data_IF_117197140398
#
_entry.id   IF_117197140398
#
_cell.length_a   1.000
_cell.length_b   1.000
_cell.length_c   1.000
_cell.angle_alpha   90.00
_cell.angle_beta   90.00
_cell.angle_gamma   90.00
#
_symmetry.space_group_name_H-M   'P 1'
#
loop_
_entity.id
_entity.type
_entity.pdbx_description
1 polymer ?
#
# COMPACT_ATOMS: atom_id res chain seq x y z
N UNK A 1 0.74 1.28 -26.37
CA UNK A 1 1.83 1.73 -25.46
C UNK A 1 2.22 3.16 -25.77
N UNK A 2 2.64 3.22 -27.50
CA UNK A 2 3.14 4.03 -28.51
C UNK A 2 2.65 5.96 -27.78
N UNK A 3 1.30 5.76 -27.12
CA UNK A 3 0.94 7.35 -27.26
C UNK A 3 1.33 7.46 -26.16
N UNK A 4 1.16 7.13 -24.46
CA UNK A 4 1.03 7.22 -22.99
C UNK A 4 1.76 6.42 -22.69
N UNK A 5 3.07 5.68 -23.23
CA UNK A 5 4.03 5.15 -22.53
C UNK A 5 3.35 3.96 -21.63
N UNK A 6 3.99 3.23 -20.89
CA UNK A 6 3.62 2.32 -19.93
C UNK A 6 4.43 1.77 -18.73
N UNK A 7 4.46 1.29 -17.74
CA UNK A 7 5.10 0.44 -16.35
C UNK A 7 5.19 -0.81 -17.20
N UNK A 8 6.42 -1.38 -16.89
CA UNK A 8 6.82 -2.92 -16.60
C UNK A 8 6.85 -2.82 -15.03
N UNK A 9 5.98 -4.33 -14.97
CA UNK A 9 5.63 -4.89 -13.34
C UNK A 9 6.24 -5.80 -13.48
N UNK A 10 7.30 -6.13 -12.75
CA UNK A 10 7.57 -8.03 -11.92
C UNK A 10 7.19 -8.21 -10.63
N UNK A 11 6.92 -9.62 -10.28
CA UNK A 11 6.76 -10.08 -9.19
C UNK A 11 7.58 -11.52 -8.66
N UNK A 12 7.90 -11.49 -7.88
CA UNK A 12 9.20 -12.83 -7.89
C UNK A 12 7.89 -13.24 -6.75
N UNK A 13 7.62 -14.55 -6.50
CA UNK A 13 6.71 -15.63 -5.54
C UNK A 13 7.40 -17.03 -6.04
N UNK A 14 7.13 -17.51 -4.78
CA UNK A 14 7.17 -19.21 -4.94
C UNK A 14 5.68 -20.04 -4.88
N UNK A 15 5.70 -20.69 -5.70
CA UNK A 15 4.37 -21.89 -5.52
C UNK A 15 4.50 -22.59 -4.42
N UNK A 16 3.50 -23.53 -4.37
CA UNK A 16 3.00 -24.48 -3.47
C UNK A 16 4.40 -25.38 -3.34
N UNK A 17 4.75 -25.75 -4.11
CA UNK A 17 5.74 -26.47 -4.57
C UNK A 17 7.62 -26.08 -4.89
N UNK A 18 7.24 -25.05 -3.81
CA UNK A 18 8.62 -24.57 -3.87
C UNK A 18 9.43 -23.60 -5.07
N UNK A 19 8.59 -23.69 -6.57
CA UNK A 19 9.28 -23.30 -7.69
C UNK A 19 9.08 -21.62 -7.63
N UNK A 20 10.31 -21.19 -7.87
CA UNK A 20 10.79 -20.05 -8.12
C UNK A 20 9.86 -19.22 -9.24
N UNK A 21 9.10 -18.38 -9.30
CA UNK A 21 7.98 -17.42 -10.23
C UNK A 21 8.57 -16.32 -10.39
N UNK A 22 9.16 -15.75 -11.67
CA UNK A 22 8.73 -13.91 -12.11
C UNK A 22 7.81 -13.79 -12.75
N UNK A 23 6.92 -13.05 -12.34
CA UNK A 23 5.93 -12.55 -13.37
C UNK A 23 6.02 -10.94 -14.28
N UNK A 24 5.75 -11.01 -15.33
CA UNK A 24 5.95 -9.83 -16.25
C UNK A 24 4.59 -9.23 -16.31
N UNK A 25 3.94 -8.36 -16.19
CA UNK A 25 2.87 -7.58 -16.42
C UNK A 25 3.37 -6.13 -16.98
N UNK A 26 2.49 -5.17 -17.66
CA UNK A 26 2.49 -4.05 -18.08
C UNK A 26 1.11 -3.54 -18.16
N UNK A 27 1.35 -2.28 -17.33
CA UNK A 27 0.65 -1.25 -17.23
C UNK A 27 0.34 0.42 -18.01
N UNK A 28 -0.84 0.39 -18.23
CA UNK A 28 -0.92 1.43 -19.24
C UNK A 28 -2.70 1.85 -18.81
N UNK A 29 -2.61 3.81 -19.19
CA UNK A 29 -3.69 4.09 -19.30
C UNK A 29 -5.03 2.69 -19.81
N UNK A 30 -4.56 2.28 -20.79
CA UNK A 30 -5.73 1.39 -21.00
C UNK A 30 -5.91 -0.17 -19.81
N UNK A 31 -5.08 -0.17 -19.16
CA UNK A 31 -5.49 -1.25 -18.54
C UNK A 31 -3.90 -2.06 -18.01
N UNK A 32 -4.36 -2.99 -17.17
CA UNK A 32 -2.81 -3.78 -16.60
C UNK A 32 -3.02 -5.35 -17.88
N UNK A 33 -2.00 -5.68 -18.52
CA UNK A 33 -1.73 -6.80 -19.18
C UNK A 33 -1.03 -7.33 -18.60
N UNK A 34 -1.39 -8.80 -18.31
CA UNK A 34 -0.12 -9.92 -18.42
C UNK A 34 0.60 -10.38 -19.81
N UNK A 35 1.93 -10.15 -19.16
CA UNK A 35 2.88 -10.80 -20.36
C UNK A 35 3.17 -12.56 -20.22
N UNK A 36 4.03 -12.72 -19.13
CA UNK A 36 4.05 -13.74 -18.56
C UNK A 36 4.72 -14.33 -17.48
N UNK A 37 5.08 -15.53 -17.07
CA UNK A 37 5.08 -16.16 -16.01
C UNK A 37 6.70 -17.19 -16.15
N UNK A 38 7.24 -16.86 -15.61
CA UNK A 38 8.82 -17.31 -15.92
C UNK A 38 9.22 -18.72 -15.09
N UNK A 39 9.17 -19.68 -15.22
CA UNK A 39 10.23 -20.78 -13.93
C UNK A 39 11.50 -20.19 -13.39
N UNK A 40 12.12 -19.67 -12.90
CA UNK A 40 13.05 -19.17 -12.21
C UNK A 40 14.02 -20.15 -11.29
N UNK A 41 13.57 -21.75 -11.52
CA UNK A 41 14.19 -22.67 -11.08
C UNK A 41 15.62 -23.00 -11.04
N UNK A 42 16.11 -22.97 -12.46
CA UNK A 42 17.62 -23.19 -13.00
C UNK A 42 18.12 -22.92 -12.65
N UNK A 43 17.92 -20.92 -12.11
CA UNK A 43 19.07 -20.26 -12.38
C UNK A 43 19.21 -19.38 -10.83
N UNK A 44 20.11 -19.02 -10.86
CA UNK A 44 20.18 -18.28 -9.67
C UNK A 44 19.99 -16.77 -9.52
N UNK A 45 18.98 -16.34 -8.77
CA UNK A 45 18.11 -15.34 -8.57
C UNK A 45 18.96 -14.17 -8.71
N UNK A 46 20.30 -13.79 -9.09
CA UNK A 46 21.41 -12.60 -8.86
C UNK A 46 20.89 -11.35 -9.53
N UNK A 47 20.79 -10.36 -9.32
CA UNK A 47 21.07 -8.84 -9.72
C UNK A 47 21.33 -9.03 -10.58
N UNK A 48 21.92 -9.27 -11.67
CA UNK A 48 22.38 -9.14 -13.11
C UNK A 48 21.44 -10.50 -14.05
N UNK A 49 21.25 -11.71 -13.62
CA UNK A 49 19.81 -12.52 -14.01
C UNK A 49 18.41 -11.63 -14.18
N UNK A 50 17.99 -11.03 -13.01
CA UNK A 50 16.83 -10.07 -13.20
C UNK A 50 17.11 -8.95 -14.00
N UNK A 51 17.98 -8.25 -14.15
CA UNK A 51 18.32 -6.90 -15.03
C UNK A 51 18.15 -7.49 -16.49
N UNK A 52 18.71 -8.35 -16.83
CA UNK A 52 18.71 -8.97 -17.99
C UNK A 52 17.12 -9.28 -19.02
N UNK A 53 16.22 -10.37 -17.48
CA UNK A 53 15.13 -10.67 -17.65
C UNK A 53 14.43 -9.44 -18.08
N UNK A 54 14.62 -8.16 -17.37
CA UNK A 54 13.92 -6.99 -17.01
C UNK A 54 14.08 -5.99 -18.54
N UNK A 55 15.31 -5.96 -19.12
CA UNK A 55 15.66 -5.85 -20.29
C UNK A 55 15.29 -6.16 -21.43
N UNK A 56 15.39 -7.56 -21.80
CA UNK A 56 14.72 -8.23 -22.93
C UNK A 56 13.12 -7.81 -22.87
N UNK A 57 12.34 -7.15 -21.82
CA UNK A 57 10.77 -7.30 -22.07
C UNK A 57 10.72 -6.01 -22.49
N UNK A 58 11.84 -5.16 -21.73
CA UNK A 58 11.77 -3.57 -22.51
C UNK A 58 12.31 -3.61 -23.86
N UNK A 59 12.85 -4.02 -24.23
CA UNK A 59 13.46 -4.18 -25.83
C UNK A 59 12.14 -4.84 -26.88
N UNK A 60 11.48 -6.23 -25.51
CA UNK A 60 10.39 -6.54 -27.12
C UNK A 60 8.80 -5.49 -26.55
N UNK A 61 8.47 -4.36 -25.36
CA UNK A 61 7.93 -3.56 -25.77
C UNK A 61 8.30 -2.60 -26.56
N UNK A 62 9.37 -2.09 -26.81
CA UNK A 62 10.20 -1.20 -27.48
C UNK A 62 10.24 -0.22 -25.83
N UNK A 63 11.97 0.05 -26.16
CA UNK A 63 12.43 0.85 -24.88
C UNK A 63 11.82 2.09 -24.74
N UNK A 64 11.30 3.07 -25.90
CA UNK A 64 10.81 4.12 -25.89
C UNK A 64 9.59 4.58 -25.20
N UNK A 65 8.76 3.00 -25.09
CA UNK A 65 8.06 3.05 -24.27
C UNK A 65 7.31 2.64 -23.24
N UNK A 66 8.43 2.36 -22.73
CA UNK A 66 8.92 2.06 -21.32
C UNK A 66 9.52 2.87 -20.44
N UNK A 67 7.84 3.92 -19.61
CA UNK A 67 8.73 5.03 -18.87
C UNK A 67 9.03 4.25 -17.22
N UNK A 68 8.49 3.66 -16.78
CA UNK A 68 8.94 3.14 -15.74
C UNK A 68 8.96 1.24 -15.54
N UNK A 69 9.82 1.04 -14.53
CA UNK A 69 10.00 0.00 -13.97
C UNK A 69 9.13 -0.43 -12.39
N UNK A 70 8.21 -1.27 -11.92
CA UNK A 70 7.89 -1.28 -10.67
C UNK A 70 8.46 -2.53 -10.58
N UNK A 71 9.09 -3.47 -9.22
CA UNK A 71 8.91 -4.11 -8.83
C UNK A 71 8.99 -4.50 -7.20
N UNK A 72 8.99 -5.48 -6.03
CA UNK A 72 9.82 -5.77 -5.28
C UNK A 72 10.33 -4.64 -4.45
N UNK A 73 10.42 -4.50 -3.22
CA UNK A 73 11.99 -4.33 -2.67
C UNK A 73 12.99 -4.92 -2.14
N UNK A 74 12.80 -6.28 -2.78
CA UNK A 74 14.35 -7.09 -2.83
C UNK A 74 15.72 -6.74 -2.86
N UNK A 75 16.32 -7.10 -2.06
CA UNK A 75 17.77 -5.94 -2.37
C UNK A 75 18.19 -6.56 -3.51
N UNK A 76 17.93 -7.42 -4.38
CA UNK A 76 18.55 -8.47 -5.55
C UNK A 76 17.63 -7.46 -6.81
N UNK A 77 16.50 -7.28 -6.43
CA UNK A 77 15.82 -6.12 -7.72
C UNK A 77 16.20 -4.78 -7.76
N UNK A 78 16.30 -4.60 -6.46
CA UNK A 78 17.27 -3.06 -6.40
C UNK A 78 18.25 -2.87 -7.13
N UNK A 79 19.07 -4.04 -6.57
CA UNK A 79 20.57 -3.83 -7.57
C UNK A 79 20.33 -3.92 -9.47
N UNK A 80 19.30 -4.81 -9.71
CA UNK A 80 18.65 -5.37 -11.19
C UNK A 80 18.20 -3.97 -11.54
N UNK A 81 17.16 -3.19 -10.73
CA UNK A 81 16.84 -2.16 -11.53
C UNK A 81 17.90 -0.97 -11.52
N UNK A 82 18.59 -0.46 -10.55
CA UNK A 82 20.05 0.29 -10.48
C UNK A 82 21.12 0.01 -12.03
N UNK A 83 21.13 -1.33 -12.00
CA UNK A 83 21.69 -1.64 -13.26
C UNK A 83 20.95 -1.64 -14.69
N UNK A 84 19.72 -1.48 -14.46
CA UNK A 84 18.79 -1.32 -15.80
C UNK A 84 18.55 0.51 -15.93
N UNK A 85 18.35 1.08 -14.66
CA UNK A 85 18.71 2.78 -14.99
C UNK A 85 19.91 3.05 -15.85
N UNK A 86 21.36 2.43 -15.34
CA UNK A 86 22.76 3.05 -16.00
C UNK A 86 22.08 2.49 -18.04
N UNK A 87 21.85 1.72 -17.93
CA UNK A 87 21.69 0.99 -19.05
C UNK A 87 20.42 1.99 -19.91
N UNK A 88 19.20 2.65 -19.44
CA UNK A 88 18.30 3.30 -20.06
C UNK A 88 18.20 4.23 -19.22
N UNK A 89 18.84 5.79 -18.86
CA UNK A 89 18.80 7.14 -18.70
C UNK A 89 17.42 7.54 -17.99
N UNK A 90 16.62 6.96 -19.34
CA UNK A 90 14.98 8.20 -19.28
C UNK A 90 14.34 7.14 -18.37
N UNK A 91 14.73 6.22 -17.53
CA UNK A 91 13.89 4.77 -17.16
C UNK A 91 13.49 5.61 -15.90
N UNK A 92 13.06 5.48 -14.90
CA UNK A 92 12.54 5.14 -13.75
C UNK A 92 12.24 3.80 -12.81
N UNK A 93 13.04 3.23 -12.17
CA UNK A 93 12.58 2.24 -11.07
C UNK A 93 11.85 3.00 -9.74
N UNK A 94 10.49 2.06 -9.39
CA UNK A 94 10.11 2.64 -7.92
C UNK A 94 9.60 0.96 -7.72
N UNK A 95 10.15 0.92 -6.03
CA UNK A 95 9.46 0.03 -5.53
C UNK A 95 7.98 -0.18 -5.41
N UNK A 96 7.16 -1.43 -5.71
CA UNK A 96 5.61 -1.53 -5.34
C UNK A 96 5.40 -1.23 -4.31
N UNK A 97 4.40 0.24 -4.36
CA UNK A 97 3.92 0.28 -2.86
C UNK A 97 3.22 -0.07 -2.25
N UNK A 98 2.21 -0.92 -2.35
CA UNK A 98 1.60 -2.53 -1.78
C UNK A 98 2.59 -2.72 -1.69
N UNK A 99 3.57 -3.74 -1.64
CA UNK A 99 4.59 -4.49 -1.12
C UNK A 99 5.47 -3.15 0.20
N UNK A 100 5.89 -1.98 -0.14
CA UNK A 100 6.45 -1.15 0.96
C UNK A 100 5.38 -1.39 2.04
N UNK A 101 3.93 -0.81 1.95
CA UNK A 101 2.58 -0.90 2.87
C UNK A 101 2.63 -1.77 3.70
N UNK A 102 2.96 -3.07 2.79
CA UNK A 102 2.53 -4.07 3.87
C UNK A 102 3.43 -4.51 4.47
N UNK A 103 4.68 -4.01 4.19
CA UNK A 103 5.95 -4.14 5.30
C UNK A 103 5.75 -2.96 6.48
N UNK A 104 5.39 -1.71 5.93
CA UNK A 104 4.58 -1.12 7.31
C UNK A 104 3.96 -1.21 8.46
N UNK A 105 3.12 -1.72 7.86
CA UNK A 105 1.80 -2.84 8.86
C UNK A 105 2.23 -3.88 9.58
N UNK A 106 3.59 -4.88 8.32
CA UNK A 106 3.91 -5.59 9.20
C UNK A 106 4.96 -4.95 10.47
N UNK A 107 5.87 -4.37 10.08
CA UNK A 107 6.72 -3.87 11.04
C UNK A 107 6.05 -2.99 12.35
N UNK A 108 5.06 -2.60 12.46
CA UNK A 108 4.17 -2.15 13.30
C UNK A 108 3.77 -3.16 14.07
N UNK A 109 2.86 -4.22 13.35
CA UNK A 109 2.38 -5.89 13.99
C UNK A 109 3.72 -6.07 15.18
N UNK A 110 4.81 -6.34 14.83
CA UNK A 110 6.12 -6.55 15.10
C UNK A 110 6.18 -5.29 16.38
N UNK A 111 5.34 -4.73 16.62
CA UNK A 111 5.78 -3.96 18.19
C UNK A 111 5.59 -4.79 19.23
N UNK A 112 6.49 -4.68 20.29
CA UNK A 112 6.01 -5.53 21.48
C UNK A 112 4.07 -5.17 22.25
N UNK A 113 3.83 -3.81 21.92
CA UNK A 113 2.26 -3.89 21.96
C UNK A 113 1.36 -4.54 21.50
N UNK A 114 1.65 -4.97 19.92
CA UNK A 114 0.96 -5.56 19.29
C UNK A 114 1.25 -7.06 18.70
N UNK A 115 2.28 -7.09 18.88
CA UNK A 115 2.54 -8.37 18.46
C UNK A 115 2.18 -9.90 19.47
N UNK A 116 1.69 -9.53 20.84
CA UNK A 116 0.88 -11.00 21.36
C UNK A 116 -0.73 -10.77 20.87
N UNK A 117 -1.31 -9.43 21.21
CA UNK A 117 -2.77 -9.33 20.83
C UNK A 117 -2.96 -9.66 19.05
N UNK A 118 -2.10 -9.45 17.92
CA UNK A 118 -2.68 -10.34 17.12
C UNK A 118 -2.35 -11.74 17.05
N UNK A 119 -1.61 -12.19 17.67
CA UNK A 119 -1.10 -14.14 18.18
C UNK A 119 -2.26 -14.15 18.41
N UNK A 120 -3.26 -13.68 19.30
CA UNK A 120 -4.06 -13.88 20.25
C UNK A 120 -5.48 -13.70 19.26
N UNK A 121 -5.58 -12.71 18.57
CA UNK A 121 -6.37 -13.00 17.49
C UNK A 121 -6.53 -14.14 16.05
N UNK A 122 -5.25 -14.45 16.34
CA UNK A 122 -4.84 -15.74 14.98
C UNK A 122 -5.11 -16.98 15.82
N UNK A 123 -5.08 -17.06 16.83
CA UNK A 123 -5.63 -18.28 17.80
C UNK A 123 -7.10 -18.64 18.25
N UNK A 124 -7.80 -17.12 18.14
CA UNK A 124 -9.36 -17.16 18.26
C UNK A 124 -9.85 -17.86 17.61
N UNK A 125 -9.10 -17.03 16.19
CA UNK A 125 -10.05 -17.37 14.95
C UNK A 125 -9.38 -18.53 14.48
N UNK A 126 -8.79 -18.73 14.40
CA UNK A 126 -8.24 -20.81 14.58
C UNK A 126 -8.78 -21.53 15.22
N UNK A 127 -9.21 -21.45 16.23
CA UNK A 127 -9.57 -22.00 17.04
C UNK A 127 -11.54 -22.47 16.85
N UNK A 128 -12.07 -21.13 16.40
CA UNK A 128 -13.03 -21.54 16.03
C UNK A 128 -13.63 -21.94 14.93
N UNK A 129 -12.42 -22.03 13.77
CA UNK A 129 -12.57 -22.51 11.84
C UNK A 129 -12.65 -23.97 12.49
N UNK A 130 -11.42 -24.23 13.56
CA UNK A 130 -10.90 -25.79 13.51
C UNK A 130 -12.53 -26.66 14.16
N UNK A 131 -13.12 -26.01 14.76
CA UNK A 131 -14.24 -26.55 15.48
C UNK A 131 -15.33 -26.14 14.99
N UNK A 132 -16.24 -26.97 13.83
CA UNK A 132 -17.36 -27.29 13.26
C UNK A 132 -19.06 -26.91 14.13
N UNK A 133 -19.10 -27.58 15.53
CA UNK A 133 -20.10 -26.97 15.60
C UNK A 133 -19.86 -25.20 16.15
N UNK A 134 -18.77 -24.73 16.92
CA UNK A 134 -18.26 -23.62 17.30
C UNK A 134 -18.60 -22.75 15.84
N UNK A 135 -18.14 -23.07 15.08
CA UNK A 135 -18.56 -22.09 13.90
C UNK A 135 -19.56 -21.88 13.43
N UNK A 136 -20.49 -23.01 13.38
CA UNK A 136 -22.13 -22.71 13.72
C UNK A 136 -22.34 -22.03 14.45
N UNK A 137 -22.41 -22.24 16.45
CA UNK A 137 -22.39 -21.01 16.62
C UNK A 137 -22.12 -19.46 16.55
N UNK A 138 -20.77 -19.70 16.15
CA UNK A 138 -20.02 -17.99 15.86
C UNK A 138 -21.30 -17.45 14.93
N UNK A 139 -21.56 -18.47 13.30
CA UNK A 139 -21.97 -17.78 12.49
C UNK A 139 -23.63 -17.19 13.32
N UNK A 140 -24.17 -18.06 13.64
CA UNK A 140 -24.95 -17.75 14.53
C UNK A 140 -25.45 -16.38 15.25
N UNK A 141 -24.40 -16.46 15.96
CA UNK A 141 -24.53 -15.38 16.62
C UNK A 141 -23.94 -13.72 16.09
N UNK A 142 -23.12 -14.17 14.64
CA UNK A 142 -22.76 -12.81 14.08
C UNK A 142 -23.93 -12.72 12.83
N UNK A 143 -24.92 -13.52 13.05
CA UNK A 143 -26.13 -13.30 11.85
C UNK A 143 -25.94 -13.71 10.62
N UNK A 144 -25.10 -14.77 10.82
CA UNK A 144 -24.22 -16.13 9.25
C UNK A 144 -23.33 -14.95 9.05
N UNK A 145 -22.49 -14.61 9.33
CA UNK A 145 -21.26 -13.59 9.01
C UNK A 145 -20.18 -14.52 9.72
N UNK A 146 -19.41 -14.48 8.60
CA UNK A 146 -18.07 -15.16 8.31
C UNK A 146 -16.83 -14.11 9.03
N UNK A 147 -15.91 -14.30 10.01
CA UNK A 147 -15.11 -13.95 10.26
C UNK A 147 -13.60 -13.83 9.39
N UNK A 148 -13.39 -12.73 9.03
CA UNK A 148 -12.04 -12.75 8.14
C UNK A 148 -10.57 -13.61 9.04
N UNK A 149 -10.33 -14.33 7.75
CA UNK A 149 -8.81 -15.49 8.08
C UNK A 149 -7.50 -14.41 7.72
N UNK A 150 -6.47 -14.46 8.51
CA UNK A 150 -5.52 -13.94 8.09
C UNK A 150 -4.85 -14.89 6.97
N UNK A 151 -4.53 -14.56 5.70
CA UNK A 151 -3.32 -15.06 4.91
C UNK A 151 -2.23 -15.42 6.08
N UNK A 152 -1.56 -16.37 5.02
CA UNK A 152 0.12 -16.61 4.92
C UNK A 152 0.79 -15.47 4.80
N UNK A 153 0.95 -14.32 3.66
CA UNK A 153 1.81 -14.16 3.17
C UNK A 153 2.02 -12.21 3.08
N UNK A 154 0.62 -11.65 3.36
CA UNK A 154 0.22 -10.38 3.16
C UNK A 154 -0.35 -10.04 4.84
N UNK A 155 0.34 -9.34 4.97
CA UNK A 155 0.39 -8.87 6.78
C UNK A 155 -1.08 -7.79 6.96
N UNK A 156 -1.19 -7.12 6.10
CA UNK A 156 -2.63 -6.42 5.66
C UNK A 156 -3.69 -7.16 6.36
N UNK A 157 -3.95 -8.56 5.63
CA UNK A 157 -4.77 -9.60 6.27
C UNK A 157 -4.95 -9.87 7.61
N UNK A 158 -3.57 -9.52 8.41
CA UNK A 158 -4.07 -9.84 9.98
C UNK A 158 -5.03 -8.71 10.29
N UNK A 159 -4.63 -7.46 9.63
CA UNK A 159 -5.04 -6.13 10.08
C UNK A 159 -6.50 -6.63 10.21
N UNK A 160 -7.18 -6.79 8.77
CA UNK A 160 -8.59 -6.84 8.28
C UNK A 160 -9.22 -8.05 9.24
N UNK A 161 -8.46 -8.71 9.67
CA UNK A 161 -8.96 -10.17 10.50
C UNK A 161 -9.04 -9.71 12.13
N UNK A 162 -8.50 -8.16 12.36
CA UNK A 162 -8.51 -8.00 13.94
C UNK A 162 -10.01 -6.70 13.80
N UNK A 163 -9.91 -5.86 12.26
CA UNK A 163 -11.21 -4.84 11.97
C UNK A 163 -12.26 -5.71 12.11
N UNK A 164 -12.72 -7.07 11.54
CA UNK A 164 -13.39 -8.61 11.75
C UNK A 164 -14.44 -8.95 12.93
N UNK A 165 -12.83 -9.07 13.79
CA UNK A 165 -13.09 -9.39 14.95
C UNK A 165 -13.68 -8.03 15.79
N UNK A 166 -13.10 -7.02 16.04
CA UNK A 166 -13.65 -6.08 16.63
C UNK A 166 -15.58 -5.62 16.23
N UNK A 167 -15.48 -5.80 15.02
CA UNK A 167 -17.10 -6.02 14.33
C UNK A 167 -18.04 -6.17 15.11
N UNK A 168 -17.70 -7.61 15.38
CA UNK A 168 -18.27 -8.93 15.96
C UNK A 168 -18.07 -8.76 17.80
N UNK A 169 -17.27 -7.57 18.31
CA UNK A 169 -16.91 -8.16 19.68
C UNK A 169 -17.79 -8.64 20.57
N UNK A 170 -19.42 -7.61 20.37
CA UNK A 170 -20.43 -8.40 21.44
C UNK A 170 -20.70 -9.69 20.90
N UNK A 171 -20.87 -9.92 19.69
CA UNK A 171 -21.56 -11.42 19.18
C UNK A 171 -20.35 -12.62 20.17
N UNK A 172 -19.05 -12.45 19.72
CA UNK A 172 -17.97 -13.05 20.05
C UNK A 172 -18.03 -13.49 22.09
N UNK A 173 -17.92 -11.87 22.61
CA UNK A 173 -17.88 -12.06 23.86
C UNK A 173 -19.49 -13.39 24.81
N UNK A 174 -20.79 -12.59 24.03
CA UNK A 174 -22.06 -13.67 24.35
C UNK A 174 -22.09 -14.97 23.94
N UNK A 175 -20.91 -15.37 22.58
CA UNK A 175 -20.60 -16.71 22.29
C UNK A 175 -20.37 -17.45 23.01
N UNK A 176 -19.08 -16.92 24.03
CA UNK A 176 -18.13 -17.50 25.09
C UNK A 176 -18.51 -17.31 26.46
N UNK A 177 -19.79 -16.80 26.70
CA UNK A 177 -20.62 -17.29 27.55
C UNK A 177 -22.05 -17.84 27.72
N UNK A 178 -22.57 -18.21 26.56
CA UNK A 178 -23.71 -18.58 26.24
C UNK A 178 -23.50 -20.20 26.78
N UNK A 179 -25.16 -20.43 27.11
CA UNK A 179 -25.39 -21.84 27.37
C UNK A 179 -25.05 -22.82 26.86
N UNK A 180 -24.72 -22.64 25.51
CA UNK A 180 -24.25 -23.70 24.82
C UNK A 180 -23.09 -24.00 24.39
N UNK A 181 -22.16 -22.73 24.99
CA UNK A 181 -20.52 -22.71 25.21
C UNK A 181 -20.47 -23.48 26.62
N UNK A 182 -21.13 -23.11 27.42
CA UNK A 182 -20.56 -23.17 28.93
C UNK A 182 -21.00 -25.13 29.08
N UNK A 183 -22.29 -25.68 28.17
CA UNK A 183 -21.88 -27.04 28.36
C UNK A 183 -21.35 -27.84 27.20
N UNK A 184 -20.75 -27.11 26.27
CA UNK A 184 -19.28 -27.56 25.38
C UNK A 184 -17.84 -28.39 25.86
N UNK A 185 -18.07 -29.84 25.34
CA UNK A 185 -17.07 -30.08 25.84
C UNK A 185 -15.18 -29.28 25.73
N UNK A 186 -15.03 -28.61 24.50
CA UNK A 186 -14.16 -27.93 24.58
C UNK A 186 -14.22 -26.38 25.48
N UNK A 187 -15.36 -26.06 26.21
CA UNK A 187 -14.85 -25.01 27.51
C UNK A 187 -14.25 -25.56 28.47
N UNK A 188 -14.53 -26.67 28.80
CA UNK A 188 -13.64 -27.81 29.43
C UNK A 188 -12.40 -28.03 29.12
N UNK A 189 -11.60 -27.61 27.86
CA UNK A 189 -10.40 -27.84 27.66
C UNK A 189 -9.03 -26.16 27.86
N UNK A 190 -8.18 -27.00 28.07
CA UNK A 190 -7.23 -25.96 28.21
C UNK A 190 -6.86 -24.76 27.23
N UNK A 191 -7.05 -25.13 25.89
CA UNK A 191 -7.20 -24.17 24.82
C UNK A 191 -8.51 -23.59 24.61
N UNK A 192 -10.01 -24.43 25.16
CA UNK A 192 -10.73 -23.46 24.71
C UNK A 192 -11.03 -22.45 26.06
N UNK A 193 -10.81 -22.86 27.45
CA UNK A 193 -10.70 -21.77 28.26
C UNK A 193 -9.70 -20.36 27.92
N UNK A 194 -8.69 -20.93 27.94
CA UNK A 194 -7.77 -20.10 27.31
C UNK A 194 -7.94 -19.00 25.94
N UNK A 195 -8.92 -19.46 25.08
CA UNK A 195 -9.54 -18.54 24.13
C UNK A 195 -10.93 -17.58 24.18
N UNK A 196 -11.37 -18.39 25.51
CA UNK A 196 -12.68 -17.85 26.39
C UNK A 196 -12.03 -16.63 27.03
N UNK A 197 -10.91 -16.66 27.63
CA UNK A 197 -10.03 -15.56 28.58
C UNK A 197 -9.56 -14.26 27.43
N UNK A 198 -8.94 -14.95 26.21
CA UNK A 198 -8.94 -13.85 25.41
C UNK A 198 -9.79 -12.97 25.22
N UNK A 199 -11.24 -13.56 24.51
CA UNK A 199 -11.94 -12.73 24.18
C UNK A 199 -12.84 -12.18 25.60
N UNK A 200 -12.86 -12.68 26.29
CA UNK A 200 -13.11 -11.96 27.67
C UNK A 200 -12.19 -10.92 27.70
N UNK A 201 -11.07 -10.94 27.82
CA UNK A 201 -10.16 -9.98 28.41
C UNK A 201 -10.34 -8.10 27.92
N UNK A 202 -10.82 -7.51 28.88
CA UNK A 202 -10.46 -5.82 28.28
C UNK A 202 -9.30 -5.23 27.74
N UNK A 203 -8.44 -5.72 27.99
CA UNK A 203 -7.21 -5.17 27.84
C UNK A 203 -7.19 -5.81 26.57
N UNK A 204 -7.30 -6.67 25.78
CA UNK A 204 -7.04 -7.37 24.67
C UNK A 204 -7.73 -6.75 23.85
N UNK A 205 -9.16 -6.02 23.79
CA UNK A 205 -9.82 -5.61 23.06
C UNK A 205 -9.10 -4.23 22.95
N UNK A 206 -8.38 -3.63 23.64
CA UNK A 206 -7.80 -2.36 23.90
C UNK A 206 -7.04 -2.02 22.80
N UNK A 207 -5.93 -3.60 23.34
CA UNK A 207 -4.90 -3.46 22.78
C UNK A 207 -4.90 -3.87 20.84
N UNK A 208 -6.07 -4.53 20.21
CA UNK A 208 -6.47 -4.55 19.24
C UNK A 208 -6.96 -3.14 18.59
N UNK A 209 -7.68 -2.77 19.51
CA UNK A 209 -8.29 -1.29 18.76
C UNK A 209 -7.07 -0.34 18.26
N UNK A 210 -6.28 -0.09 19.55
CA UNK A 210 -4.92 0.90 19.54
C UNK A 210 -4.51 0.10 17.96
N UNK A 211 -4.47 -1.05 17.75
CA UNK A 211 -3.45 -1.56 16.79
C UNK A 211 -3.95 -1.24 15.43
N UNK A 212 -5.06 -1.22 15.24
CA UNK A 212 -6.61 -1.18 14.24
C UNK A 212 -6.33 0.89 13.58
N UNK A 213 -5.81 1.51 15.16
CA UNK A 213 -5.62 3.59 15.13
C UNK A 213 -4.53 3.25 14.48
N UNK A 214 -3.24 2.73 14.63
CA UNK A 214 -2.48 2.59 13.93
C UNK A 214 -2.31 2.16 12.34
N UNK A 215 -2.99 1.18 12.18
CA UNK A 215 -2.75 0.30 10.78
C UNK A 215 -3.80 0.53 10.08
N UNK A 216 -5.03 1.60 10.22
CA UNK A 216 -6.33 1.36 9.63
C UNK A 216 -6.22 2.94 8.44
N UNK A 217 -5.17 4.14 8.93
CA UNK A 217 -4.80 5.02 8.03
C UNK A 217 -4.14 3.50 6.82
N UNK A 218 -2.72 3.42 6.98
CA UNK A 218 -2.50 2.80 5.76
C UNK A 218 -2.49 1.69 5.16
N UNK A 219 -3.92 1.30 5.50
CA UNK A 219 -4.80 0.21 4.94
C UNK A 219 -5.76 0.64 4.10
N UNK A 220 -6.11 2.11 4.29
CA UNK A 220 -6.61 3.56 2.94
C UNK A 220 -5.81 3.27 2.24
N UNK A 221 -4.18 3.88 2.22
CA UNK A 221 -3.34 4.31 1.08
C UNK A 221 -2.99 2.99 0.39
N UNK A 222 -3.26 1.71 1.37
CA UNK A 222 -2.99 0.83 0.58
C UNK A 222 -4.10 0.42 -0.36
N UNK A 223 -5.23 0.23 0.08
CA UNK A 223 -6.68 -0.05 -0.81
C UNK A 223 -6.83 0.88 -2.08
N UNK A 224 -6.20 2.29 -1.88
CA UNK A 224 -6.01 3.14 -3.30
C UNK A 224 -4.86 2.82 -4.27
N UNK A 225 -3.51 2.16 -3.29
CA UNK A 225 -2.42 1.59 -4.41
C UNK A 225 -2.63 0.17 -4.53
N UNK A 226 -3.66 -0.51 -4.10
CA UNK A 226 -3.89 -1.75 -4.84
C UNK A 226 -5.08 -1.41 -5.86
N UNK A 227 -5.74 -0.42 -6.16
CA UNK A 227 -6.83 -0.50 -6.42
C UNK A 227 -6.67 0.18 -8.06
N UNK A 228 -7.53 -0.54 -9.64
CA UNK A 228 -7.07 -0.95 -10.76
C UNK A 228 -8.11 0.17 -11.55
N UNK A 229 -9.03 0.97 -10.41
CA UNK A 229 -10.12 2.05 -11.50
C UNK A 229 -9.45 3.17 -11.93
N UNK A 230 -8.53 4.02 -10.88
CA UNK A 230 -8.03 4.93 -11.01
C UNK A 230 -5.91 4.96 -10.90
N UNK A 231 -5.36 5.93 -11.44
CA UNK A 231 -4.00 5.69 -10.89
C UNK A 231 -4.01 6.07 -10.03
N UNK A 232 -3.00 5.16 -9.35
CA UNK A 232 -3.01 5.30 -7.28
C UNK A 232 -1.94 6.91 -7.15
N UNK A 233 -0.23 6.47 -8.45
CA UNK A 233 0.36 7.60 -7.67
C UNK A 233 -0.16 9.05 -7.73
N UNK A 234 -0.99 9.58 -8.28
CA UNK A 234 -0.42 10.82 -8.15
C UNK A 234 -1.43 11.30 -6.81
N UNK A 235 -2.17 10.01 -6.09
CA UNK A 235 -2.49 10.10 -4.86
C UNK A 235 -1.94 9.81 -3.68
N UNK A 236 -0.90 9.04 -3.60
CA UNK A 236 0.36 8.22 -2.57
C UNK A 236 0.43 9.49 -1.80
N UNK A 237 1.33 10.45 -2.32
CA UNK A 237 1.97 11.16 -0.96
C UNK A 237 0.80 12.30 -0.78
N UNK A 238 -0.08 12.61 -0.78
CA UNK A 238 -1.08 13.03 -0.24
C UNK A 238 -1.80 11.97 0.82
N UNK A 239 -2.20 10.83 0.45
CA UNK A 239 -2.95 9.77 1.12
C UNK A 239 -2.13 9.89 2.27
N UNK A 240 -0.36 9.70 2.25
CA UNK A 240 0.72 9.25 3.20
C UNK A 240 0.86 10.32 4.23
N UNK A 241 0.65 11.76 3.59
CA UNK A 241 0.53 12.86 4.55
C UNK A 241 -0.73 12.67 5.52
N UNK A 242 -1.52 12.18 4.90
CA UNK A 242 -3.27 12.33 5.74
C UNK A 242 -2.87 10.89 6.48
N UNK A 243 -2.54 10.12 6.19
CA UNK A 243 -2.58 8.39 7.03
C UNK A 243 -1.69 8.99 8.50
N UNK A 244 -0.35 9.64 8.56
CA UNK A 244 0.51 10.16 9.46
C UNK A 244 -0.41 10.80 10.00
N UNK A 245 -0.98 12.05 9.64
CA UNK A 245 -2.12 12.99 10.32
C UNK A 245 -2.98 12.42 11.58
N UNK A 246 -3.64 10.83 10.84
CA UNK A 246 -4.97 9.85 11.60
C UNK A 246 -4.03 9.06 12.15
N UNK A 247 -3.25 9.20 12.49
CA UNK A 247 -2.62 8.27 12.79
C UNK A 247 -1.95 8.85 14.57
N UNK A 248 -1.50 10.38 14.39
CA UNK A 248 -1.10 10.88 15.33
C UNK A 248 -2.15 11.37 15.59
N UNK A 249 -3.63 11.99 15.72
CA UNK A 249 -4.47 11.83 15.75
C UNK A 249 -5.51 10.68 17.13
N UNK A 250 -5.19 9.35 16.63
CA UNK A 250 -5.58 8.50 17.14
C UNK A 250 -4.79 8.21 18.20
N UNK A 251 -4.00 9.08 18.90
CA UNK A 251 -3.34 8.42 20.43
C UNK A 251 -2.85 9.52 20.96
N UNK A 252 -4.39 10.56 21.49
CA UNK A 252 -4.06 11.87 21.75
C UNK A 252 -3.62 11.58 23.72
N UNK A 253 -4.00 10.41 24.43
CA UNK A 253 -3.50 10.22 25.60
C UNK A 253 -2.02 10.26 25.26
N UNK A 254 -1.46 10.97 26.80
CA UNK A 254 0.24 11.10 27.23
C UNK A 254 0.87 9.77 27.35
N UNK A 255 0.41 8.79 27.85
CA UNK A 255 0.74 7.19 28.67
C UNK A 255 0.63 6.71 27.17
N UNK A 256 0.68 7.15 25.80
CA UNK A 256 0.75 6.45 24.46
C UNK A 256 1.38 6.85 23.81
N UNK A 257 1.89 8.03 23.94
CA UNK A 257 2.84 9.39 23.06
C UNK A 257 4.56 8.18 22.51
N UNK A 258 4.70 7.40 24.17
CA UNK A 258 5.77 6.80 23.25
C UNK A 258 5.82 5.79 22.38
N UNK A 259 4.54 5.01 22.81
CA UNK A 259 4.04 4.20 21.13
C UNK A 259 3.64 4.87 20.04
N UNK A 260 2.80 5.99 20.14
CA UNK A 260 3.14 7.21 19.06
C UNK A 260 4.43 6.99 18.14
N UNK A 261 5.26 7.81 18.88
CA UNK A 261 6.59 8.36 18.03
C UNK A 261 7.37 6.83 17.80
N UNK A 262 6.90 5.95 17.80
CA UNK A 262 7.60 4.30 17.44
C UNK A 262 7.03 3.81 16.38
N UNK A 263 5.15 4.29 16.38
CA UNK A 263 4.92 4.00 14.98
C UNK A 263 4.91 5.06 13.77
N UNK A 264 5.32 6.23 14.24
CA UNK A 264 5.49 7.39 13.36
C UNK A 264 6.72 6.51 13.03
N UNK A 265 7.99 6.33 13.60
CA UNK A 265 9.43 6.08 13.31
C UNK A 265 9.26 5.15 12.07
N UNK A 266 8.36 4.18 12.55
CA UNK A 266 8.46 3.11 11.61
C UNK A 266 8.29 3.37 10.06
N UNK A 267 6.60 4.01 10.08
CA UNK A 267 6.11 5.08 8.78
C UNK A 267 6.97 5.62 8.05
N UNK A 268 8.02 6.54 8.89
CA UNK A 268 8.64 7.84 8.43
C UNK A 268 9.79 6.92 7.84
N UNK A 269 10.36 5.88 8.36
CA UNK A 269 11.74 4.93 7.83
C UNK A 269 11.54 4.17 6.65
N UNK A 270 10.00 3.65 6.42
CA UNK A 270 9.80 3.10 5.25
C UNK A 270 9.67 3.94 4.15
N UNK A 271 8.88 5.04 4.60
CA UNK A 271 9.04 5.89 3.56
C UNK A 271 10.02 6.68 2.90
N UNK A 272 10.94 7.14 3.97
CA UNK A 272 12.23 7.60 3.11
C UNK A 272 13.46 6.98 2.53
N UNK A 273 13.19 5.80 3.34
CA UNK A 273 13.91 4.60 2.64
C UNK A 273 13.25 4.07 1.37
N UNK A 274 11.86 3.51 1.14
CA UNK A 274 11.50 3.04 0.24
C UNK A 274 10.95 3.81 -0.85
N UNK A 275 9.60 4.52 -0.40
CA UNK A 275 8.85 5.48 -1.18
C UNK A 275 8.77 6.58 -1.61
N UNK A 276 9.63 7.58 -0.58
CA UNK A 276 9.85 8.79 -1.23
C UNK A 276 10.98 8.94 -2.25
N UNK A 277 9.90 8.88 -3.34
CA UNK A 277 10.24 8.64 -5.21
C UNK A 277 9.89 10.16 -5.37
N UNK A 278 10.34 10.82 -6.38
CA UNK A 278 10.40 11.97 -7.19
C UNK A 278 9.15 11.90 -8.20
N UNK A 279 8.81 10.50 -8.51
CA UNK A 279 7.69 10.23 -9.07
C UNK A 279 6.26 10.53 -8.37
N UNK A 280 6.52 10.55 -6.98
CA UNK A 280 5.14 10.46 -6.12
C UNK A 280 4.83 12.25 -6.10
N UNK A 281 5.65 12.86 -5.77
CA UNK A 281 5.64 14.14 -5.60
C UNK A 281 5.29 14.93 -6.96
N UNK A 282 6.07 14.84 -8.33
CA UNK A 282 5.52 14.88 -9.76
C UNK A 282 3.88 14.73 -9.86
N UNK A 283 3.51 13.49 -9.58
CA UNK A 283 2.45 12.74 -9.92
C UNK A 283 1.74 13.59 -9.36
N UNK A 284 1.36 14.61 -7.73
CA UNK A 284 0.99 15.03 -6.93
C UNK A 284 0.79 16.34 -7.38
N UNK A 285 1.83 16.72 -7.59
CA UNK A 285 1.76 18.27 -8.49
C UNK A 285 1.27 18.42 -9.97
N UNK A 286 1.24 17.48 -10.52
CA UNK A 286 0.72 17.52 -12.06
C UNK A 286 -1.24 16.78 -11.70
N UNK A 287 -1.61 16.67 -10.47
CA UNK A 287 -2.92 16.44 -10.03
C UNK A 287 -4.05 17.67 -9.07
N UNK A 288 -4.27 18.21 -10.06
CA UNK A 288 -4.69 19.66 -10.14
C UNK A 288 -5.78 19.44 -8.89
N UNK A 289 -6.68 18.08 -8.80
CA UNK A 289 -7.35 18.25 -7.64
C UNK A 289 -7.18 17.80 -6.32
N UNK A 290 -5.61 17.67 -6.25
CA UNK A 290 -4.87 17.40 -4.93
C UNK A 290 -3.59 18.51 -4.66
N UNK A 291 -3.30 19.11 -5.33
CA UNK A 291 -1.98 20.74 -6.12
C UNK A 291 -2.97 21.65 -4.92
N UNK A 292 -4.15 22.08 -5.92
CA UNK A 292 -4.57 23.45 -5.84
C UNK A 292 -5.13 23.18 -4.60
N UNK A 293 -5.74 22.29 -3.72
CA UNK A 293 -6.10 22.41 -1.95
C UNK A 293 -4.63 22.50 -1.21
N UNK A 294 -3.41 22.22 -1.34
CA UNK A 294 -2.41 22.52 -1.04
C UNK A 294 -2.14 23.71 -1.29
N UNK A 295 -2.07 23.96 -1.82
CA UNK A 295 -1.70 26.31 -2.52
C UNK A 295 -2.82 27.02 -1.83
N UNK A 296 -3.95 26.43 -1.53
CA UNK A 296 -4.94 27.14 -0.81
C UNK A 296 -4.87 27.18 0.37
N UNK A 297 -4.05 26.04 0.88
CA UNK A 297 -3.61 26.33 2.68
C UNK A 297 -2.31 27.15 2.73
N UNK A 298 -1.73 27.15 1.90
CA UNK A 298 -0.38 28.26 1.95
C UNK A 298 0.83 27.50 2.71
N UNK A 299 0.28 26.30 2.21
CA UNK A 299 1.69 25.20 2.16
C UNK A 299 2.55 25.51 1.26
N UNK A 300 3.43 26.60 1.26
CA UNK A 300 4.75 27.16 0.60
C UNK A 300 5.94 26.02 0.71
N UNK A 301 6.17 25.23 1.49
CA UNK A 301 7.30 24.32 1.92
C UNK A 301 6.98 22.65 1.33
N UNK A 302 5.69 22.34 0.93
CA UNK A 302 4.99 21.31 0.21
C UNK A 302 5.10 21.53 -1.25
N UNK A 303 4.44 23.00 -1.88
CA UNK A 303 4.37 23.47 -2.93
C UNK A 303 5.83 23.37 -3.65
N UNK A 304 6.64 24.10 -2.60
CA UNK A 304 8.64 24.07 -3.10
C UNK A 304 8.53 22.58 -3.15
N UNK A 305 8.56 21.58 -2.39
CA UNK A 305 9.07 20.57 -2.92
C UNK A 305 8.61 19.81 -4.14
N UNK A 306 7.03 19.59 -4.07
CA UNK A 306 6.45 19.26 -5.41
C UNK A 306 6.93 19.93 -6.47
N UNK A 307 6.82 21.13 -6.65
CA UNK A 307 7.69 21.97 -7.55
C UNK A 307 9.45 21.06 -8.09
N UNK A 308 10.12 20.80 -7.07
CA UNK A 308 11.27 20.33 -7.23
C UNK A 308 11.36 18.68 -7.76
N UNK A 309 10.07 18.15 -7.43
CA UNK A 309 10.07 17.00 -7.62
C UNK A 309 9.73 16.86 -9.47
N UNK A 310 8.98 17.67 -10.05
CA UNK A 310 8.60 17.76 -11.28
C UNK A 310 9.74 18.32 -12.06
N UNK A 311 10.53 19.14 -11.29
CA UNK A 311 11.92 19.70 -12.65
C UNK A 311 12.66 18.79 -12.27
N UNK A 312 12.68 17.97 -11.49
CA UNK A 312 13.89 16.27 -11.38
C UNK A 312 13.33 15.73 -12.68
N UNK A 313 11.92 15.07 -12.36
CA UNK A 313 11.40 14.37 -13.16
C UNK A 313 11.51 15.04 -14.80
N UNK A 314 11.31 15.89 -14.66
CA UNK A 314 11.79 16.67 -16.64
C UNK A 314 12.91 15.93 -16.79
N UNK A 315 13.85 16.62 -16.18
CA UNK A 315 14.95 17.25 -16.45
C UNK A 315 15.62 15.46 -16.76
N UNK A 316 15.00 14.57 -16.06
CA UNK A 316 15.55 12.61 -16.70
C UNK A 316 14.76 12.17 -17.77
N UNK A 317 13.31 12.61 -17.16
CA UNK A 317 12.62 12.23 -18.77
C UNK A 317 12.36 12.90 -20.09
N UNK A 318 12.99 14.01 -19.98
CA UNK A 318 13.20 14.86 -21.56
C UNK A 318 14.42 15.69 -21.57
N UNK A 319 15.00 14.72 -22.56
CA UNK A 319 16.69 14.97 -22.87
C UNK A 319 16.80 16.31 -23.58
N UNK A 320 15.85 16.89 -24.70
CA UNK A 320 15.58 17.98 -25.03
C UNK A 320 15.45 19.05 -24.43
N UNK A 321 16.69 19.71 -24.23
CA UNK A 321 16.26 21.32 -23.50
C UNK A 321 15.36 22.28 -23.95
N UNK A 322 15.06 22.66 -25.33
CA UNK A 322 13.86 23.34 -25.85
C UNK A 322 12.14 22.84 -25.34
N UNK A 323 12.41 21.76 -25.22
CA UNK A 323 11.18 20.88 -25.27
C UNK A 323 10.79 20.77 -23.74
N UNK A 324 11.85 20.86 -22.93
CA UNK A 324 12.02 21.21 -20.97
C UNK A 324 11.40 22.44 -21.38
N UNK A 325 12.13 23.83 -21.83
CA UNK A 325 11.62 24.83 -21.52
C UNK A 325 10.34 25.14 -21.69
N UNK A 326 10.07 24.56 -22.63
CA UNK A 326 8.51 25.02 -23.37
C UNK A 326 7.82 24.52 -22.26
N UNK A 327 7.73 23.01 -21.95
CA UNK A 327 6.92 22.52 -20.49
C UNK A 327 7.07 23.30 -18.68
N UNK A 328 8.46 23.88 -18.74
CA UNK A 328 8.33 24.44 -17.69
C UNK A 328 7.66 25.88 -18.07
N UNK A 329 7.87 26.58 -19.09
CA UNK A 329 6.26 27.87 -18.86
C UNK A 329 5.29 27.65 -19.16
N UNK A 330 4.60 26.35 -19.83
CA UNK A 330 3.47 25.91 -19.10
C UNK A 330 3.06 25.44 -18.03
N UNK A 331 4.40 24.68 -17.21
CA UNK A 331 3.87 24.64 -15.46
C UNK A 331 3.67 25.78 -14.87
N UNK A 332 4.41 26.88 -15.42
CA UNK A 332 4.00 28.32 -14.37
C UNK A 332 2.25 28.94 -14.63
N UNK A 333 1.99 28.85 -15.59
CA UNK A 333 0.75 28.89 -16.24
C UNK A 333 -0.41 27.96 -15.53
N UNK A 334 -0.03 27.01 -15.26
CA UNK A 334 -0.63 25.61 -14.35
C UNK A 334 -0.73 25.91 -13.15
N UNK A 335 0.41 25.98 -12.89
CA UNK A 335 0.36 27.00 -11.16
C UNK A 335 -0.28 27.98 -10.96
N UNK A 336 -0.45 28.95 -11.86
CA UNK A 336 -0.75 30.44 -11.61
C UNK A 336 -2.79 30.50 -12.07
N UNK A 337 -3.32 29.25 -12.95
CA UNK A 337 -4.09 28.90 -12.91
C UNK A 337 -4.74 29.83 -14.31
N UNK A 338 -3.72 29.98 -15.10
CA UNK A 338 -3.86 31.03 -16.45
C UNK A 338 -3.81 30.17 -17.38
N UNK A 339 -4.69 31.17 -18.70
CA UNK A 339 -4.91 30.59 -19.60
C UNK A 339 -5.67 29.59 -19.99
N UNK A 340 -5.90 28.61 -20.49
CA UNK A 340 -6.57 27.03 -20.78
C UNK A 340 -6.72 26.65 -19.18
N UNK A 341 -5.65 26.83 -18.12
CA UNK A 341 -5.72 26.08 -17.01
C UNK A 341 -6.84 27.35 -15.83
N UNK A 342 -7.38 28.25 -16.65
CA UNK A 342 -8.44 29.25 -15.51
C UNK A 342 -9.76 28.71 -15.98
N UNK A 343 -9.91 27.82 -16.79
CA UNK A 343 -11.45 27.38 -17.54
C UNK A 343 -12.30 27.36 -16.60
N UNK A 344 -13.27 27.77 -16.34
CA UNK A 344 -14.47 27.21 -15.46
C UNK A 344 -15.10 25.84 -15.46
N UNK A 345 -14.94 25.24 -16.31
CA UNK A 345 -15.52 23.99 -16.77
C UNK A 345 -14.33 22.79 -16.34
N UNK A 346 -13.03 23.05 -16.15
CA UNK A 346 -12.06 22.45 -16.00
C UNK A 346 -11.55 22.54 -13.93
N UNK A 347 -12.47 23.91 -13.87
CA UNK A 347 -12.13 23.87 -12.29
C UNK A 347 -12.89 23.34 -11.75
N UNK A 348 -14.05 23.41 -12.06
CA UNK A 348 -14.95 23.02 -11.47
C UNK A 348 -14.90 20.70 -11.29
N UNK A 349 -14.67 20.84 -12.32
CA UNK A 349 -14.78 18.95 -12.89
C UNK A 349 -12.66 18.69 -12.39
N UNK A 350 -11.99 19.44 -11.75
CA UNK A 350 -10.58 19.00 -11.66
C UNK A 350 -10.63 18.15 -10.31
N UNK A 351 -11.73 18.12 -9.17
CA UNK A 351 -11.34 17.13 -8.18
C UNK A 351 -12.20 15.47 -8.38
N UNK A 352 -13.04 15.54 -9.82
CA UNK A 352 -13.36 14.75 -10.08
C UNK A 352 -13.16 13.84 -11.76
N UNK A 353 -12.54 14.48 -12.13
CA UNK A 353 -12.53 13.90 -13.46
C UNK A 353 -10.55 13.45 -12.88
N UNK A 354 -10.28 12.31 -13.88
CA UNK A 354 -8.80 11.35 -13.77
C UNK A 354 -7.71 12.93 -14.22
N UNK A 355 -6.75 12.75 -13.42
CA UNK A 355 -5.81 13.79 -13.69
C UNK A 355 -5.63 13.68 -15.25
N UNK A 356 -5.43 13.24 -15.60
CA UNK A 356 -5.14 12.59 -17.49
C UNK A 356 -6.44 13.65 -18.66
N UNK A 357 -7.43 13.37 -17.78
CA UNK A 357 -8.38 13.88 -18.89
C UNK A 357 -8.70 15.09 -18.17
N UNK A 358 -7.81 16.04 -17.09
CA UNK A 358 -8.59 17.22 -16.70
C UNK A 358 -8.44 18.61 -17.68
N UNK A 359 -7.19 18.56 -18.72
CA UNK A 359 -6.89 19.71 -19.97
C UNK A 359 -6.82 19.38 -20.62
#
# INVERSE_FOLDING_TARGET
WKQYGCALMSDGWSDRRGRPLINFLVNSPEGTFFLESIDASSESHSAQMIADLLENRIMEIGKENVVQVVTDNGANYKAACHLLELRFPTLYWSPCACHCLDLMLEDIGKLKAFKKPIARARRVTTFIYRHGRLLSLMRKATGGLDLVRPAATRFATSILALKSLVKHKQALRSLFTCQAWVGNKLAKTAAGLNVQDIVLSADWWHAIEDCLRASTPLLRVLRVADGDEKPAMPEIKALMIYAKERINLGFPQQNKQPLLKKILAIVDKRWENQMDHQLYGDALFLNPGKFFPIVSRNDDALVGELRSCFNDVLAKMVPDANVRKKIDQQSVLYEQQRESFSNPLALETMSTRNPRKSY
#
